data_IF_230836877464
#
_entry.id   IF_230836877464
#
_cell.length_a   1.000
_cell.length_b   1.000
_cell.length_c   1.000
_cell.angle_alpha   90.00
_cell.angle_beta   90.00
_cell.angle_gamma   90.00
#
_symmetry.space_group_name_H-M   'P 1'
#
loop_
_entity.id
_entity.type
_entity.pdbx_description
1 polymer ?
#
# COMPACT_ATOMS: atom_id res chain seq x y z
N UNK A 1 50.58 -48.46 -71.47
CA UNK A 1 49.59 -49.20 -70.93
C UNK A 1 49.45 -49.26 -69.57
N UNK A 2 48.42 -48.09 -69.18
CA UNK A 2 48.02 -47.96 -67.72
C UNK A 2 47.21 -48.95 -67.37
N UNK A 3 47.21 -49.56 -66.58
CA UNK A 3 46.15 -50.02 -65.73
C UNK A 3 45.57 -49.28 -64.25
N UNK A 4 43.93 -49.03 -64.56
CA UNK A 4 43.42 -48.12 -63.98
C UNK A 4 43.20 -48.76 -62.63
N UNK A 5 43.42 -48.56 -61.20
CA UNK A 5 42.82 -48.99 -60.17
C UNK A 5 41.76 -48.39 -59.54
N UNK A 6 40.60 -48.41 -59.86
CA UNK A 6 39.73 -47.75 -58.61
C UNK A 6 40.14 -48.27 -57.54
N UNK A 7 40.52 -47.00 -56.62
CA UNK A 7 40.05 -47.05 -55.24
C UNK A 7 38.85 -46.62 -55.25
N UNK A 8 38.09 -47.51 -54.31
CA UNK A 8 36.47 -46.62 -53.61
C UNK A 8 36.80 -45.92 -52.32
N UNK A 9 36.37 -44.59 -52.26
CA UNK A 9 36.13 -44.29 -50.86
C UNK A 9 35.31 -44.38 -49.95
N UNK A 10 34.89 -45.22 -48.92
CA UNK A 10 33.91 -45.49 -48.54
C UNK A 10 34.16 -44.37 -47.09
N UNK A 11 32.70 -43.58 -47.79
CA UNK A 11 32.30 -41.80 -46.82
C UNK A 11 31.28 -42.89 -45.88
N UNK A 12 32.04 -43.34 -44.63
CA UNK A 12 30.92 -42.99 -43.78
C UNK A 12 30.48 -41.67 -42.94
N UNK A 13 28.97 -42.37 -43.51
CA UNK A 13 27.90 -40.68 -42.94
C UNK A 13 27.61 -41.81 -41.83
N UNK A 14 28.31 -40.58 -40.36
CA UNK A 14 27.39 -40.45 -39.45
C UNK A 14 26.29 -39.38 -39.28
N UNK A 15 25.10 -39.95 -39.70
CA UNK A 15 23.91 -39.45 -38.94
C UNK A 15 23.96 -38.60 -37.52
N UNK A 16 24.53 -38.12 -37.02
CA UNK A 16 23.85 -37.27 -35.59
C UNK A 16 22.97 -36.81 -35.77
N UNK A 17 21.35 -37.11 -35.64
CA UNK A 17 20.23 -36.86 -35.32
C UNK A 17 20.20 -36.12 -33.58
N UNK A 18 20.55 -35.07 -33.61
CA UNK A 18 19.77 -34.35 -32.57
C UNK A 18 18.50 -33.99 -33.19
N UNK A 19 18.07 -34.58 -31.88
CA UNK A 19 16.44 -34.11 -31.75
C UNK A 19 16.11 -32.16 -31.51
N UNK A 20 15.63 -32.20 -32.16
CA UNK A 20 15.16 -30.24 -32.56
C UNK A 20 13.87 -30.46 -31.63
N UNK A 21 13.63 -30.39 -30.31
CA UNK A 21 12.47 -30.64 -29.60
C UNK A 21 12.23 -29.11 -29.87
N UNK A 22 11.01 -29.11 -30.88
CA UNK A 22 10.03 -27.54 -31.07
C UNK A 22 9.13 -27.98 -29.57
N UNK A 23 9.25 -27.48 -28.75
CA UNK A 23 8.52 -27.33 -28.03
C UNK A 23 7.47 -26.40 -28.53
N UNK A 24 6.45 -26.63 -29.15
CA UNK A 24 5.43 -25.39 -29.29
C UNK A 24 4.71 -25.61 -27.63
N UNK A 25 5.14 -24.33 -27.70
CA UNK A 25 4.44 -23.84 -25.93
C UNK A 25 2.84 -24.17 -26.25
N UNK A 26 2.14 -25.14 -25.97
CA UNK A 26 0.91 -26.00 -25.76
C UNK A 26 -0.18 -24.98 -24.41
N UNK A 27 -0.40 -23.89 -24.80
CA UNK A 27 -1.42 -22.67 -23.88
C UNK A 27 -2.14 -23.70 -23.43
N UNK A 28 -2.19 -23.90 -22.35
CA UNK A 28 -3.22 -24.80 -22.02
C UNK A 28 -4.44 -23.98 -21.47
N UNK A 29 -5.76 -24.20 -22.56
CA UNK A 29 -6.64 -23.24 -22.29
C UNK A 29 -7.35 -23.63 -21.59
N UNK A 30 -7.34 -24.54 -20.08
CA UNK A 30 -7.66 -25.04 -19.02
C UNK A 30 -7.38 -24.04 -17.70
N UNK A 31 -6.09 -23.52 -18.09
CA UNK A 31 -5.75 -22.89 -16.43
C UNK A 31 -6.20 -21.47 -16.57
N UNK A 32 -6.95 -21.19 -18.20
CA UNK A 32 -7.11 -19.66 -18.09
C UNK A 32 -8.39 -18.74 -17.63
N UNK A 33 -9.05 -19.71 -17.54
CA UNK A 33 -10.34 -19.93 -16.64
C UNK A 33 -10.14 -19.37 -14.76
N UNK A 34 -9.30 -20.01 -14.61
CA UNK A 34 -9.56 -20.37 -12.72
C UNK A 34 -8.38 -18.76 -12.43
N UNK A 35 -7.50 -18.63 -13.57
CA UNK A 35 -6.51 -17.60 -12.75
C UNK A 35 -7.43 -16.01 -12.64
N UNK A 36 -8.71 -15.37 -13.50
CA UNK A 36 -9.36 -14.78 -13.38
C UNK A 36 -10.67 -14.88 -12.70
N UNK A 37 -11.19 -15.24 -11.57
CA UNK A 37 -12.14 -15.30 -10.71
C UNK A 37 -12.16 -13.99 -9.76
N UNK A 38 -11.76 -13.11 -10.26
CA UNK A 38 -11.78 -11.89 -9.13
C UNK A 38 -12.18 -10.61 -10.61
N UNK A 39 -12.73 -9.76 -10.29
CA UNK A 39 -13.31 -8.70 -11.19
C UNK A 39 -11.94 -7.67 -11.77
N UNK A 40 -11.97 -7.28 -12.68
CA UNK A 40 -10.78 -6.12 -13.26
C UNK A 40 -11.08 -5.37 -11.66
N UNK A 41 -9.30 -4.98 -11.48
CA UNK A 41 -9.43 -4.04 -10.56
C UNK A 41 -9.99 -4.31 -9.14
N UNK A 42 -9.69 -5.58 -8.72
CA UNK A 42 -9.61 -6.32 -7.51
C UNK A 42 -8.21 -6.25 -7.28
N UNK A 43 -7.29 -5.91 -6.04
CA UNK A 43 -6.35 -6.37 -5.79
C UNK A 43 -5.83 -7.60 -5.62
N UNK A 44 -6.75 -8.50 -5.63
CA UNK A 44 -6.46 -10.38 -5.61
C UNK A 44 -6.40 -10.80 -6.57
N UNK A 45 -6.53 -9.99 -7.51
CA UNK A 45 -6.28 -10.33 -9.15
C UNK A 45 -4.70 -10.05 -9.40
N UNK A 46 -4.37 -9.62 -8.73
CA UNK A 46 -3.18 -9.04 -8.99
C UNK A 46 -1.96 -9.70 -8.71
N UNK A 47 -2.71 -10.37 -7.12
CA UNK A 47 -1.66 -11.29 -6.60
C UNK A 47 -1.59 -12.83 -7.21
N UNK A 48 -2.78 -13.47 -7.44
CA UNK A 48 -2.60 -14.33 -8.67
C UNK A 48 -1.97 -14.36 -9.80
N UNK A 49 -2.05 -12.87 -10.51
CA UNK A 49 -1.71 -12.84 -12.03
C UNK A 49 0.08 -12.75 -11.82
N UNK A 50 0.47 -12.04 -10.79
CA UNK A 50 2.39 -11.87 -10.45
C UNK A 50 2.87 -13.18 -9.90
N UNK A 51 1.98 -13.57 -8.92
CA UNK A 51 2.28 -14.65 -8.37
C UNK A 51 3.07 -14.45 -7.03
N UNK A 52 2.75 -12.60 -6.43
CA UNK A 52 3.16 -12.50 -5.35
C UNK A 52 2.33 -12.47 -4.20
N UNK A 53 3.09 -12.54 -3.02
CA UNK A 53 2.39 -12.67 -1.93
C UNK A 53 2.61 -11.32 -1.06
N UNK A 54 2.06 -10.22 -1.66
CA UNK A 54 2.03 -8.72 -1.22
C UNK A 54 0.44 -8.72 -0.62
N UNK A 55 1.16 -7.65 0.84
CA UNK A 55 -0.79 -7.44 1.27
C UNK A 55 -0.92 -5.99 0.26
N UNK A 56 -2.42 -5.61 0.83
CA UNK A 56 -2.97 -4.55 0.48
C UNK A 56 -2.44 -3.41 1.21
N UNK A 57 -2.24 -2.40 0.88
CA UNK A 57 -1.79 -1.31 1.59
C UNK A 57 -2.73 -0.75 2.13
N UNK A 58 -3.29 -0.79 3.83
CA UNK A 58 -4.44 0.00 4.61
C UNK A 58 -4.77 0.92 4.47
N UNK A 59 -3.52 1.70 4.52
CA UNK A 59 -3.64 3.12 5.25
C UNK A 59 -3.61 3.50 3.70
N UNK A 60 -5.08 4.11 2.88
CA UNK A 60 -5.52 5.30 1.94
C UNK A 60 -6.14 5.87 2.18
N UNK A 61 -5.64 7.17 1.41
CA UNK A 61 -6.33 8.40 0.87
C UNK A 61 -7.31 7.91 0.46
N UNK A 62 -8.32 9.31 0.24
CA UNK A 62 -9.64 9.41 -0.71
C UNK A 62 -10.98 8.68 0.32
N UNK A 63 -10.62 8.69 1.69
CA UNK A 63 -11.85 8.42 2.77
C UNK A 63 -12.27 9.89 2.91
N UNK A 64 -13.41 10.30 3.17
CA UNK A 64 -14.28 11.12 3.90
C UNK A 64 -13.64 11.25 5.22
N UNK A 65 -13.73 12.52 6.13
CA UNK A 65 -14.12 13.34 7.29
C UNK A 65 -14.16 14.09 7.60
N UNK A 66 -14.65 13.58 9.24
CA UNK A 66 -15.78 14.37 9.50
C UNK A 66 -15.13 15.09 11.06
N UNK A 67 -14.45 16.93 10.43
CA UNK A 67 -13.56 17.19 11.31
C UNK A 67 -13.67 17.87 12.75
N UNK A 68 -15.55 17.87 12.86
CA UNK A 68 -15.97 17.79 14.13
C UNK A 68 -15.38 16.57 14.93
N UNK A 69 -15.48 15.40 14.97
CA UNK A 69 -15.55 14.51 15.25
C UNK A 69 -14.47 13.44 15.45
N UNK A 70 -13.54 14.01 14.40
CA UNK A 70 -12.20 13.57 14.00
C UNK A 70 -12.45 11.38 13.40
N UNK A 71 -13.49 11.14 12.83
CA UNK A 71 -14.06 10.35 12.30
C UNK A 71 -13.87 10.20 10.33
N UNK A 72 -13.57 9.05 10.15
CA UNK A 72 -13.81 8.34 8.45
C UNK A 72 -15.37 8.36 8.32
N UNK A 73 -15.70 9.15 7.26
CA UNK A 73 -16.99 9.20 6.69
C UNK A 73 -17.30 8.54 5.60
N UNK A 74 -16.65 7.23 5.34
CA UNK A 74 -16.33 6.13 4.34
C UNK A 74 -15.93 6.40 3.02
N UNK A 75 -15.61 5.80 2.14
CA UNK A 75 -14.72 6.36 1.01
C UNK A 75 -15.50 6.93 -0.44
N UNK A 76 -15.00 7.99 -0.25
CA UNK A 76 -15.01 9.11 -1.36
C UNK A 76 -14.46 8.94 -2.83
N UNK A 77 -13.29 8.16 -2.92
CA UNK A 77 -12.83 7.94 -3.89
C UNK A 77 -12.49 6.42 -4.31
N UNK A 78 -12.78 6.04 -5.96
CA UNK A 78 -12.73 4.55 -5.92
C UNK A 78 -11.21 4.24 -6.07
N UNK A 79 -10.86 3.09 -5.74
CA UNK A 79 -9.78 2.14 -6.00
C UNK A 79 -9.52 1.27 -6.55
N UNK A 80 -9.00 1.56 -7.69
CA UNK A 80 -8.41 0.22 -9.22
C UNK A 80 -7.28 -0.43 -8.87
N UNK A 81 -7.19 -1.61 -8.88
CA UNK A 81 -5.72 -2.09 -9.08
C UNK A 81 -4.98 -2.67 -10.60
N UNK A 82 -5.91 -2.43 -11.48
CA UNK A 82 -5.48 -3.04 -12.62
C UNK A 82 -4.08 -2.85 -13.17
N UNK A 83 -3.45 -1.96 -12.84
CA UNK A 83 -1.88 -2.11 -13.20
C UNK A 83 -1.40 -2.41 -12.05
N UNK A 84 -1.27 -3.13 -10.94
CA UNK A 84 -0.82 -4.05 -9.85
C UNK A 84 0.38 -3.42 -9.54
N UNK A 85 0.21 -2.29 -9.31
CA UNK A 85 1.54 -1.53 -8.47
C UNK A 85 1.78 -1.64 -7.28
N UNK A 86 2.90 -1.32 -6.68
CA UNK A 86 3.27 -2.20 -5.35
C UNK A 86 4.22 -0.75 -5.06
N UNK A 87 4.39 -0.48 -3.72
CA UNK A 87 5.24 0.14 -2.86
C UNK A 87 6.80 0.06 -3.60
N UNK A 88 7.52 0.69 -3.22
CA UNK A 88 9.05 0.98 -3.76
C UNK A 88 9.62 -0.21 -3.23
N UNK A 89 9.31 -0.58 -1.98
CA UNK A 89 10.02 -1.76 -1.34
C UNK A 89 9.29 -3.00 -1.81
N UNK A 90 8.43 -3.07 -2.78
CA UNK A 90 7.72 -4.14 -3.03
C UNK A 90 6.92 -5.11 -2.14
N UNK A 91 6.39 -3.95 -1.14
CA UNK A 91 5.97 -4.76 0.24
C UNK A 91 4.64 -4.68 0.51
N UNK A 92 4.21 -3.91 -0.45
CA UNK A 92 2.20 -3.79 -0.04
C UNK A 92 1.95 -3.17 -1.95
N UNK A 93 0.72 -3.69 -2.67
CA UNK A 93 -0.08 -3.12 -3.63
C UNK A 93 -0.64 -2.19 -3.28
N UNK A 94 -0.67 -0.76 -4.07
CA UNK A 94 -1.16 0.12 -4.21
C UNK A 94 -2.02 0.65 -4.90
N UNK A 95 -3.13 1.16 -5.19
CA UNK A 95 -4.16 1.64 -6.23
C UNK A 95 -3.24 2.65 -7.43
N UNK A 96 -4.18 2.42 -8.80
CA UNK A 96 -3.39 3.42 -9.41
C UNK A 96 -3.33 4.19 -9.72
N UNK A 97 -4.20 4.86 -8.79
CA UNK A 97 -4.30 6.57 -8.97
C UNK A 97 -3.69 6.98 -7.50
N UNK A 98 -2.42 6.44 -6.60
CA UNK A 98 -2.06 6.61 -5.67
C UNK A 98 -0.47 6.27 -5.33
N UNK A 99 0.63 7.28 -4.99
CA UNK A 99 1.37 7.19 -5.00
C UNK A 99 2.17 7.22 -3.63
N UNK A 100 3.09 6.60 -3.37
CA UNK A 100 3.66 6.51 -1.74
C UNK A 100 5.29 6.98 -1.68
N UNK A 101 5.59 7.89 -1.11
CA UNK A 101 6.92 8.05 -1.00
C UNK A 101 7.83 7.78 1.07
N UNK A 102 8.60 6.65 0.07
CA UNK A 102 8.86 5.77 1.66
C UNK A 102 9.60 7.21 2.87
N UNK A 103 9.27 7.43 4.16
CA UNK A 103 9.63 8.28 5.28
C UNK A 103 10.18 6.82 5.86
N UNK A 104 11.46 6.27 5.69
CA UNK A 104 12.29 5.78 6.61
C UNK A 104 12.90 6.52 7.50
N UNK A 105 12.63 6.44 9.12
CA UNK A 105 13.04 7.13 9.77
C UNK A 105 13.19 5.69 11.38
N UNK A 106 14.80 5.40 11.87
CA UNK A 106 15.14 4.41 12.84
C UNK A 106 15.19 5.34 14.23
N UNK A 107 14.64 6.25 14.25
CA UNK A 107 14.38 6.96 15.39
C UNK A 107 12.95 7.30 15.81
N UNK A 108 13.21 6.93 17.11
CA UNK A 108 11.54 6.86 17.53
C UNK A 108 11.83 8.50 18.80
N UNK A 109 10.94 9.38 18.21
CA UNK A 109 10.41 10.41 19.11
C UNK A 109 9.85 10.62 20.07
N UNK A 110 10.17 11.50 21.00
CA UNK A 110 9.54 11.39 22.52
C UNK A 110 9.34 12.74 22.78
N UNK A 111 7.91 12.84 23.28
CA UNK A 111 7.26 14.14 23.35
C UNK A 111 6.66 13.55 24.89
N UNK A 112 7.16 15.08 25.85
CA UNK A 112 6.11 15.17 27.35
C UNK A 112 6.04 16.54 26.86
N UNK A 113 4.25 16.55 26.74
CA UNK A 113 3.83 17.62 27.22
C UNK A 113 2.36 17.93 28.57
N UNK A 114 2.83 18.89 29.04
CA UNK A 114 1.51 19.34 30.10
C UNK A 114 0.33 20.16 29.77
N UNK A 115 -0.45 19.72 29.42
CA UNK A 115 -2.11 20.08 29.01
C UNK A 115 -2.55 20.31 30.39
N UNK A 116 -2.39 22.15 30.40
CA UNK A 116 -3.08 22.65 31.75
C UNK A 116 -4.86 22.86 31.17
N UNK A 117 -5.37 22.68 30.24
CA UNK A 117 -6.56 23.42 29.46
C UNK A 117 -6.77 22.78 27.99
N UNK A 118 -7.81 22.07 28.21
CA UNK A 118 -8.53 20.89 27.44
C UNK A 118 -8.58 21.60 26.24
N UNK A 119 -8.40 22.63 26.23
CA UNK A 119 -9.19 23.68 24.87
C UNK A 119 -7.82 24.19 24.25
N UNK A 120 -6.82 24.04 24.68
CA UNK A 120 -4.86 23.86 24.18
C UNK A 120 -4.16 22.43 23.68
N UNK A 121 -5.28 21.90 24.23
CA UNK A 121 -4.72 19.78 23.67
C UNK A 121 -4.86 19.92 22.03
N UNK A 122 -3.77 19.50 21.17
CA UNK A 122 -3.98 19.16 20.03
C UNK A 122 -4.58 17.79 19.75
N UNK A 123 -4.74 16.73 18.75
CA UNK A 123 -5.40 15.37 18.56
C UNK A 123 -4.06 15.24 18.15
N UNK A 124 -3.73 13.59 18.70
CA UNK A 124 -3.09 12.83 18.62
C UNK A 124 -2.72 12.42 17.19
N UNK A 125 -3.57 12.12 16.48
CA UNK A 125 -3.74 11.22 15.26
C UNK A 125 -4.31 12.06 14.13
N UNK A 126 -5.15 13.80 13.98
CA UNK A 126 -5.57 14.16 13.21
C UNK A 126 -5.69 16.34 13.63
N UNK A 127 -4.37 15.93 13.99
CA UNK A 127 -3.61 17.82 14.10
C UNK A 127 -3.67 18.63 13.19
N UNK A 128 -2.77 17.95 11.89
CA UNK A 128 -2.89 18.66 10.71
C UNK A 128 -3.98 18.75 9.96
N UNK A 129 -4.74 17.86 9.79
CA UNK A 129 -6.43 18.17 9.41
C UNK A 129 -7.10 19.06 10.09
N UNK A 130 -7.56 19.47 11.40
CA UNK A 130 -8.12 19.80 12.59
C UNK A 130 -7.23 21.29 12.44
N UNK A 131 -6.31 21.74 11.61
CA UNK A 131 -5.62 22.70 11.69
C UNK A 131 -5.92 23.74 10.04
N UNK A 132 -5.92 22.59 9.60
CA UNK A 132 -6.37 22.66 7.65
C UNK A 132 -7.73 23.06 7.70
N UNK A 133 -8.42 22.24 8.44
CA UNK A 133 -10.22 22.51 7.74
C UNK A 133 -10.71 23.67 8.58
N UNK A 134 -9.91 24.12 9.49
CA UNK A 134 -10.82 25.24 10.45
C UNK A 134 -10.85 26.42 9.30
N UNK A 135 -12.53 26.93 8.77
CA UNK A 135 -12.22 27.90 8.12
C UNK A 135 -11.76 29.27 9.14
N UNK A 136 -11.20 30.20 8.87
CA UNK A 136 -10.43 31.01 9.08
C UNK A 136 -11.56 31.99 9.86
N UNK A 137 -11.96 32.22 10.57
CA UNK A 137 -12.77 32.32 11.68
C UNK A 137 -12.00 32.61 12.61
N UNK A 138 -11.21 34.34 13.01
CA UNK A 138 -10.26 34.57 13.27
C UNK A 138 -10.06 34.10 14.99
N UNK A 139 -11.06 33.56 15.89
CA UNK A 139 -11.56 33.51 17.10
C UNK A 139 -12.15 32.73 17.54
N UNK A 140 -12.68 31.37 16.81
CA UNK A 140 -13.03 29.99 17.27
C UNK A 140 -12.72 29.03 16.39
N UNK A 141 -11.43 27.92 16.81
CA UNK A 141 -11.53 26.93 15.96
C UNK A 141 -12.62 25.93 16.61
N UNK A 142 -13.20 25.21 16.31
CA UNK A 142 -13.93 24.12 16.63
C UNK A 142 -13.70 22.57 16.02
N UNK A 143 -12.95 22.68 15.19
CA UNK A 143 -12.21 21.17 14.62
C UNK A 143 -11.88 20.51 15.86
N UNK A 144 -11.99 19.09 15.94
CA UNK A 144 -11.76 18.09 17.14
C UNK A 144 -12.60 17.91 18.35
N UNK A 145 -13.25 18.98 18.16
CA UNK A 145 -13.93 19.58 19.27
C UNK A 145 -15.14 18.33 20.10
N UNK A 146 -15.13 17.39 19.45
CA UNK A 146 -16.20 16.50 19.14
C UNK A 146 -15.73 15.06 19.23
N UNK A 147 -14.65 15.03 19.02
CA UNK A 147 -13.33 13.86 19.37
C UNK A 147 -13.63 13.21 20.54
N UNK A 148 -13.72 12.14 20.56
CA UNK A 148 -13.50 11.17 21.81
C UNK A 148 -12.54 11.60 22.54
N UNK A 149 -11.39 11.87 22.11
CA UNK A 149 -10.45 12.17 23.01
C UNK A 149 -10.12 13.56 23.50
N UNK A 150 -10.85 14.47 22.79
CA UNK A 150 -11.43 16.02 23.25
C UNK A 150 -12.45 16.14 24.70
N UNK A 151 -13.20 15.05 24.20
CA UNK A 151 -14.59 15.02 25.06
C UNK A 151 -14.20 14.07 26.51
N UNK A 152 -13.23 13.34 26.39
CA UNK A 152 -12.58 12.92 27.72
C UNK A 152 -11.93 13.36 28.33
N UNK A 153 -10.54 14.10 27.47
CA UNK A 153 -9.45 15.24 27.98
C UNK A 153 -10.49 16.43 28.76
N UNK A 154 -11.19 16.59 28.23
CA UNK A 154 -12.49 17.56 28.90
C UNK A 154 -13.13 17.55 30.39
N UNK A 155 -13.46 16.24 29.99
CA UNK A 155 -14.46 15.70 31.24
C UNK A 155 -13.28 15.74 32.51
N UNK A 156 -12.59 14.82 32.31
CA UNK A 156 -11.48 14.56 33.18
C UNK A 156 -11.09 15.84 33.96
N UNK A 157 -10.58 16.92 33.30
CA UNK A 157 -9.74 17.56 33.60
C UNK A 157 -11.41 19.00 34.81
N UNK A 158 -12.01 18.88 34.39
CA UNK A 158 -13.32 19.61 34.64
C UNK A 158 -13.93 18.58 35.94
N UNK A 159 -13.96 17.66 35.73
CA UNK A 159 -14.22 16.46 37.12
C UNK A 159 -13.29 16.67 38.30
N UNK A 160 -12.21 16.07 37.52
CA UNK A 160 -11.14 16.32 38.84
C UNK A 160 -10.24 17.27 39.10
N UNK A 161 -10.79 18.37 38.70
CA UNK A 161 -10.19 20.01 38.80
C UNK A 161 -8.12 19.55 38.76
N UNK A 162 -7.62 19.49 37.27
CA UNK A 162 -6.57 18.49 36.93
C UNK A 162 -5.88 19.20 35.70
N UNK A 163 -4.49 18.85 35.68
CA UNK A 163 -4.17 19.26 34.60
C UNK A 163 -3.42 17.60 34.17
N UNK A 164 -3.27 17.52 32.32
CA UNK A 164 -2.90 16.07 32.03
C UNK A 164 -1.20 16.46 31.50
N UNK A 165 -1.02 15.14 31.85
CA UNK A 165 0.28 14.75 31.47
C UNK A 165 0.36 13.88 30.42
N UNK A 166 0.75 14.06 29.05
CA UNK A 166 0.76 13.49 27.79
C UNK A 166 2.41 13.11 27.16
N UNK A 167 2.14 11.57 27.51
CA UNK A 167 4.03 10.55 27.02
C UNK A 167 3.61 10.01 26.07
N UNK A 168 4.23 10.65 24.78
CA UNK A 168 4.12 10.13 23.39
C UNK A 168 5.60 9.51 22.88
N UNK A 169 5.44 8.71 22.44
CA UNK A 169 6.75 7.74 21.35
C UNK A 169 5.94 7.79 20.04
N UNK A 170 6.62 8.37 18.97
CA UNK A 170 6.26 8.25 17.37
C UNK A 170 7.24 8.22 16.83
N UNK A 171 6.82 7.41 15.68
CA UNK A 171 7.68 6.80 14.80
C UNK A 171 7.31 7.94 13.32
N UNK A 172 8.02 8.68 13.08
CA UNK A 172 8.22 10.17 11.67
C UNK A 172 7.93 8.91 10.53
#
# INVERSE_FOLDING_TARGET
>A
MYKVFIIKVCLIKSIIAAPLSTQEMKVDKTESSSLFDWPVGDSRRCQRAKQVDVGRFEVLPGVGWDNLRNLEAGLVVSYNYTQCKETDDGNFLIPDNVFTIPIKNSRVERFAELIDNWNSASSLTSDTVNVAAGLSLSIFSISGLYSSEHQELKSKQIEDNSATIRNQLRYP
#
